data_IF_233338838273
#
_entry.id   IF_233338838273
#
_cell.length_a   1.000
_cell.length_b   1.000
_cell.length_c   1.000
_cell.angle_alpha   90.00
_cell.angle_beta   90.00
_cell.angle_gamma   90.00
#
_symmetry.space_group_name_H-M   'P 1'
#
loop_
_entity.id
_entity.type
_entity.pdbx_description
1 polymer ?
#
# COMPACT_ATOMS: atom_id res chain seq x y z
N UNK A 1 -20.62 -15.88 9.24
CA UNK A 1 -21.27 -14.81 8.04
C UNK A 1 -19.71 -14.78 7.15
N UNK A 2 -19.81 -14.87 6.21
CA UNK A 2 -18.74 -14.88 5.10
C UNK A 2 -18.71 -13.08 4.83
N UNK A 3 -17.18 -13.28 5.30
CA UNK A 3 -16.73 -11.00 5.45
C UNK A 3 -16.46 -11.12 3.94
N UNK A 4 -17.33 -9.90 3.59
CA UNK A 4 -17.24 -9.23 2.17
C UNK A 4 -15.62 -9.62 1.98
N UNK A 5 -15.27 -9.88 0.87
CA UNK A 5 -13.66 -9.45 0.49
C UNK A 5 -13.24 -7.91 0.27
N UNK A 6 -11.94 -7.50 0.30
CA UNK A 6 -11.90 -6.01 0.08
C UNK A 6 -10.90 -6.23 -1.35
N UNK A 7 -11.14 -4.57 -1.63
CA UNK A 7 -10.90 -4.49 -2.91
C UNK A 7 -8.96 -4.00 -2.92
N UNK A 8 -8.29 -4.06 -3.51
CA UNK A 8 -6.90 -3.52 -3.14
C UNK A 8 -5.81 -3.42 -4.45
N UNK A 9 -5.67 -2.13 -4.57
CA UNK A 9 -4.74 -2.08 -5.16
C UNK A 9 -3.48 -1.82 -4.70
N UNK A 10 -2.97 -2.38 -6.24
CA UNK A 10 -1.37 -2.21 -6.61
C UNK A 10 -0.95 -1.29 -7.30
N UNK A 11 -0.61 -0.39 -7.13
CA UNK A 11 -0.05 0.53 -8.27
C UNK A 11 1.37 0.98 -8.17
N UNK A 12 2.12 1.80 -8.85
CA UNK A 12 3.46 2.31 -9.06
C UNK A 12 3.97 2.67 -10.14
N UNK A 13 4.93 3.20 -10.24
CA UNK A 13 5.70 3.72 -11.41
C UNK A 13 5.85 2.91 -12.89
N UNK A 14 5.36 2.72 -13.57
CA UNK A 14 5.50 2.42 -14.90
C UNK A 14 6.95 1.52 -15.13
N UNK A 15 6.85 0.47 -14.89
CA UNK A 15 8.21 -0.97 -15.41
C UNK A 15 8.47 -1.02 -13.21
N UNK A 16 8.00 -0.89 -12.71
CA UNK A 16 8.01 -1.30 -11.26
C UNK A 16 7.58 -2.32 -11.16
N UNK A 17 7.58 -3.52 -11.67
CA UNK A 17 6.96 -4.78 -11.42
C UNK A 17 5.80 -5.27 -11.04
N UNK A 18 5.08 -4.85 -10.82
CA UNK A 18 3.61 -4.74 -10.77
C UNK A 18 3.07 -5.86 -11.77
N UNK A 19 3.06 -6.36 -12.70
CA UNK A 19 2.55 -7.72 -13.77
C UNK A 19 3.13 -8.88 -12.82
N UNK A 20 4.50 -8.86 -12.48
CA UNK A 20 5.19 -10.00 -11.72
C UNK A 20 4.99 -10.19 -10.45
N UNK A 21 4.76 -9.28 -9.68
CA UNK A 21 4.31 -9.11 -8.33
C UNK A 21 3.00 -9.87 -7.92
N UNK A 22 2.00 -9.17 -8.77
CA UNK A 22 0.64 -9.99 -9.00
C UNK A 22 0.39 -11.56 -9.13
N UNK A 23 1.11 -11.70 -10.26
CA UNK A 23 1.22 -12.94 -10.88
C UNK A 23 1.49 -13.66 -9.80
N UNK A 24 2.67 -13.69 -8.99
CA UNK A 24 3.08 -14.85 -7.79
C UNK A 24 2.34 -14.65 -6.88
N UNK A 25 1.58 -12.97 -6.33
CA UNK A 25 0.36 -13.36 -5.24
C UNK A 25 -0.67 -14.28 -5.50
N UNK A 26 -1.32 -14.16 -7.17
CA UNK A 26 -2.27 -15.26 -7.51
C UNK A 26 -1.94 -16.55 -7.27
N UNK A 27 -0.77 -17.11 -7.34
CA UNK A 27 -0.54 -18.10 -7.29
C UNK A 27 -0.89 -18.68 -5.60
N UNK A 28 -0.88 -17.94 -4.66
CA UNK A 28 -0.97 -18.25 -3.30
C UNK A 28 -3.00 -18.20 -3.26
N UNK A 29 -3.40 -19.40 -2.88
CA UNK A 29 -4.73 -19.68 -2.45
C UNK A 29 -5.00 -19.06 -1.44
N UNK A 30 -4.53 -19.11 -0.53
CA UNK A 30 -4.78 -18.48 0.67
C UNK A 30 -4.94 -17.20 1.29
N UNK A 31 -4.46 -16.58 0.26
CA UNK A 31 -4.85 -14.52 -0.38
C UNK A 31 -6.30 -14.73 -0.66
N UNK A 32 -7.14 -15.59 -1.59
CA UNK A 32 -8.24 -15.65 -2.04
C UNK A 32 -8.24 -14.37 -3.37
N UNK A 33 -7.13 -14.30 -4.16
CA UNK A 33 -6.94 -13.18 -4.99
C UNK A 33 -7.50 -13.61 -6.34
N UNK A 34 -8.39 -12.37 -6.36
CA UNK A 34 -9.11 -12.35 -8.09
C UNK A 34 -8.33 -11.40 -8.70
N UNK A 35 -7.94 -11.72 -9.86
CA UNK A 35 -7.78 -10.26 -10.86
C UNK A 35 -9.21 -9.54 -11.42
N UNK A 36 -8.94 -8.15 -11.52
CA UNK A 36 -10.06 -7.30 -12.04
C UNK A 36 -10.02 -7.29 -13.53
N UNK A 37 -11.12 -8.00 -13.89
CA UNK A 37 -11.02 -7.68 -15.39
C UNK A 37 -11.73 -6.38 -15.68
N UNK A 38 -10.72 -5.96 -16.68
CA UNK A 38 -10.80 -4.47 -16.85
C UNK A 38 -11.64 -4.52 -18.45
N UNK A 39 -12.81 -3.19 -18.55
CA UNK A 39 -13.15 -2.88 -19.83
C UNK A 39 -11.83 -2.23 -20.94
N UNK A 40 -11.96 -2.53 -22.08
CA UNK A 40 -11.59 -1.67 -23.26
C UNK A 40 -12.22 -0.94 -24.25
N UNK A 41 -11.77 -0.15 -25.24
CA UNK A 41 -12.36 0.40 -26.56
C UNK A 41 -11.02 -0.14 -27.53
N UNK A 42 -10.03 -0.96 -26.95
CA UNK A 42 -9.06 -1.34 -28.10
C UNK A 42 -9.70 -2.48 -28.49
N UNK A 43 -9.60 -2.81 -29.71
CA UNK A 43 -9.70 -4.56 -30.25
C UNK A 43 -9.13 -5.52 -29.33
N UNK A 44 -9.31 -6.57 -29.15
CA UNK A 44 -8.59 -7.87 -28.46
C UNK A 44 -7.09 -8.05 -29.55
N UNK A 45 -6.13 -8.39 -29.16
CA UNK A 45 -5.30 -8.99 -29.94
C UNK A 45 -5.03 -10.31 -29.97
N UNK A 46 -4.39 -10.95 -30.55
CA UNK A 46 -4.56 -12.37 -31.10
C UNK A 46 -4.43 -13.51 -29.68
N UNK A 47 -5.24 -14.10 -29.28
CA UNK A 47 -5.24 -15.17 -28.17
C UNK A 47 -5.75 -14.66 -26.99
N UNK A 48 -6.31 -13.27 -26.72
CA UNK A 48 -7.15 -12.59 -25.87
C UNK A 48 -8.78 -13.17 -26.12
N UNK A 49 -9.19 -13.05 -25.14
CA UNK A 49 -10.23 -14.02 -24.84
C UNK A 49 -11.15 -12.81 -23.85
N UNK A 50 -12.59 -12.65 -24.53
CA UNK A 50 -13.48 -11.36 -23.66
C UNK A 50 -14.09 -11.68 -22.78
N UNK A 51 -14.23 -11.02 -21.61
CA UNK A 51 -14.34 -11.65 -19.71
C UNK A 51 -12.98 -12.59 -18.99
N UNK A 52 -11.94 -12.55 -20.00
CA UNK A 52 -10.97 -13.29 -19.08
C UNK A 52 -10.13 -12.51 -19.36
N UNK A 53 -9.45 -12.10 -20.27
CA UNK A 53 -8.35 -10.33 -20.74
C UNK A 53 -8.88 -9.21 -20.18
N UNK A 54 -10.06 -9.22 -20.84
CA UNK A 54 -10.87 -7.66 -21.13
C UNK A 54 -12.04 -8.04 -21.08
N UNK A 55 -13.02 -6.93 -20.85
CA UNK A 55 -14.42 -6.67 -21.51
C UNK A 55 -14.03 -6.01 -22.60
N UNK A 56 -14.18 -6.57 -23.84
CA UNK A 56 -13.62 -5.83 -25.08
C UNK A 56 -15.37 -4.73 -25.69
N UNK A 57 -15.44 -3.43 -25.67
CA UNK A 57 -16.65 -2.63 -26.20
C UNK A 57 -16.26 -2.01 -27.03
N UNK A 58 -17.12 -1.36 -27.68
CA UNK A 58 -17.05 -0.43 -28.47
C UNK A 58 -16.98 1.09 -27.41
N UNK A 59 -16.76 1.94 -28.08
CA UNK A 59 -16.24 3.80 -27.87
C UNK A 59 -17.71 4.08 -27.20
N UNK A 60 -18.77 3.72 -27.47
CA UNK A 60 -20.47 4.12 -26.87
C UNK A 60 -20.65 3.36 -25.83
N UNK A 61 -20.50 2.28 -25.87
CA UNK A 61 -21.08 1.20 -24.55
C UNK A 61 -19.81 1.79 -23.49
N UNK A 62 -18.52 2.02 -23.88
CA UNK A 62 -17.89 2.56 -22.60
C UNK A 62 -18.48 3.72 -21.98
N UNK A 63 -19.05 4.66 -23.11
CA UNK A 63 -19.23 6.02 -22.20
C UNK A 63 -20.84 5.96 -21.73
N UNK A 64 -21.71 5.09 -22.23
CA UNK A 64 -22.73 4.83 -21.47
C UNK A 64 -22.70 4.38 -20.49
N UNK A 65 -21.56 3.64 -19.97
CA UNK A 65 -20.90 2.74 -18.73
C UNK A 65 -20.03 3.85 -17.92
N UNK A 66 -19.45 5.02 -18.41
CA UNK A 66 -18.72 6.20 -17.36
C UNK A 66 -20.37 6.81 -16.81
N UNK A 67 -21.17 7.11 -17.87
CA UNK A 67 -22.68 7.84 -17.62
C UNK A 67 -23.13 7.45 -16.53
N UNK A 68 -23.58 6.21 -16.40
CA UNK A 68 -24.43 5.33 -15.80
C UNK A 68 -23.80 4.90 -13.89
N UNK A 69 -22.62 5.25 -14.37
CA UNK A 69 -21.53 5.19 -13.01
C UNK A 69 -20.97 3.87 -12.73
N UNK A 70 -21.37 2.96 -13.85
CA UNK A 70 -20.93 1.26 -14.29
C UNK A 70 -19.11 1.22 -14.08
N UNK A 71 -18.49 2.10 -13.72
CA UNK A 71 -16.76 1.93 -13.73
C UNK A 71 -16.11 2.27 -11.86
N UNK A 72 -15.77 1.45 -11.30
CA UNK A 72 -14.85 2.03 -10.47
C UNK A 72 -14.20 3.55 -10.80
N UNK A 73 -12.94 3.39 -11.72
CA UNK A 73 -12.09 4.11 -12.23
C UNK A 73 -12.33 4.29 -14.22
N UNK A 74 -11.86 4.84 -14.88
CA UNK A 74 -11.62 4.50 -16.14
C UNK A 74 -10.00 5.63 -16.49
N UNK A 75 -9.79 5.49 -16.91
CA UNK A 75 -8.19 6.51 -18.02
C UNK A 75 -8.52 5.91 -19.55
N UNK A 76 -7.85 6.80 -20.24
CA UNK A 76 -7.20 7.12 -21.67
C UNK A 76 -6.23 7.04 -21.89
N UNK A 77 -5.62 5.89 -22.53
CA UNK A 77 -3.96 5.55 -23.25
C UNK A 77 -3.62 4.94 -24.31
N UNK A 78 -3.56 5.78 -25.28
CA UNK A 78 -2.91 5.56 -26.72
C UNK A 78 -4.19 6.01 -27.40
N UNK A 79 -5.13 6.54 -27.18
CA UNK A 79 -6.43 6.42 -27.95
C UNK A 79 -7.41 5.89 -27.72
N UNK A 80 -7.36 4.69 -26.81
CA UNK A 80 -8.15 3.78 -26.28
C UNK A 80 -8.22 4.02 -24.76
N UNK A 81 -9.98 3.85 -24.16
CA UNK A 81 -10.04 3.67 -22.92
C UNK A 81 -10.08 2.34 -22.44
N UNK A 82 -9.80 2.58 -21.19
CA UNK A 82 -9.69 1.48 -19.75
C UNK A 82 -10.50 1.87 -18.75
N UNK A 83 -11.38 1.03 -18.23
CA UNK A 83 -11.74 1.33 -16.87
C UNK A 83 -12.31 -0.18 -16.21
N UNK A 84 -12.07 -0.05 -14.96
CA UNK A 84 -12.81 -0.73 -14.06
C UNK A 84 -14.37 -1.22 -13.95
N UNK A 85 -15.18 -2.38 -14.14
CA UNK A 85 -16.24 -2.64 -14.28
C UNK A 85 -16.59 -3.01 -12.57
N UNK A 86 -17.93 -1.78 -11.71
CA UNK A 86 -17.98 -2.04 -10.51
C UNK A 86 -19.12 -3.13 -10.05
N UNK A 87 -20.09 -3.61 -11.42
CA UNK A 87 -20.66 -4.96 -10.96
C UNK A 87 -19.78 -6.42 -11.05
N UNK A 88 -18.83 -6.72 -11.76
CA UNK A 88 -17.76 -7.45 -11.79
C UNK A 88 -16.64 -7.68 -10.45
N UNK A 89 -16.51 -6.34 -10.04
CA UNK A 89 -15.63 -6.19 -8.65
C UNK A 89 -16.60 -6.25 -7.07
N UNK A 90 -17.92 -5.91 -7.60
CA UNK A 90 -18.69 -6.29 -6.13
C UNK A 90 -19.45 -7.94 -5.88
N UNK A 91 -19.45 -7.87 -7.42
CA UNK A 91 -19.63 -9.37 -7.40
C UNK A 91 -18.37 -10.66 -6.64
N UNK A 92 -17.32 -10.46 -7.08
CA UNK A 92 -15.99 -11.19 -6.29
C UNK A 92 -15.85 -11.05 -4.99
N UNK A 93 -16.12 -9.47 -5.19
CA UNK A 93 -16.07 -9.09 -3.44
C UNK A 93 -17.69 -9.40 -2.44
N UNK A 94 -18.61 -9.76 -2.98
CA UNK A 94 -19.70 -10.66 -1.94
C UNK A 94 -19.49 -11.88 -1.99
N UNK A 95 -18.65 -12.89 -2.91
CA UNK A 95 -18.39 -13.90 -2.99
C UNK A 95 -17.11 -13.82 -1.72
N UNK A 96 -16.68 -13.30 -1.06
CA UNK A 96 -15.60 -13.07 0.22
C UNK A 96 -13.97 -12.99 -0.53
N UNK A 97 -13.94 -12.90 -2.04
CA UNK A 97 -12.63 -12.92 -2.62
C UNK A 97 -11.94 -11.54 -2.31
N UNK A 98 -11.14 -11.73 -2.23
CA UNK A 98 -10.41 -10.27 -2.29
C UNK A 98 -9.86 -10.15 -3.86
N UNK A 99 -10.25 -8.37 -4.61
CA UNK A 99 -10.31 -8.22 -6.24
C UNK A 99 -8.76 -7.55 -5.67
N UNK A 100 -8.04 -7.86 -6.92
CA UNK A 100 -6.89 -6.67 -7.11
C UNK A 100 -7.14 -6.36 -8.62
N UNK A 101 -7.19 -4.63 -7.71
CA UNK A 101 -6.70 -4.11 -9.22
C UNK A 101 -5.46 -3.68 -9.61
N UNK A 102 -5.02 -3.65 -11.05
CA UNK A 102 -3.81 -3.74 -11.21
C UNK A 102 -3.74 -2.55 -12.51
N UNK A 103 -3.43 -0.92 -11.61
CA UNK A 103 -3.89 -0.13 -12.40
C UNK A 103 -2.71 1.08 -12.15
N UNK A 104 -2.71 1.96 -12.98
CA UNK A 104 -2.12 3.07 -13.17
C UNK A 104 -2.00 3.98 -11.86
N UNK A 105 -1.10 5.04 -11.60
CA UNK A 105 -1.36 5.82 -10.84
C UNK A 105 -2.54 6.97 -10.32
N UNK A 106 -2.86 7.09 -11.75
CA UNK A 106 -4.05 8.46 -11.72
C UNK A 106 -5.26 7.56 -11.47
N UNK A 107 -5.42 5.81 -12.12
CA UNK A 107 -6.58 5.23 -11.88
C UNK A 107 -6.87 5.08 -10.04
N UNK A 108 -6.14 4.47 -9.68
CA UNK A 108 -5.21 4.02 -8.48
C UNK A 108 -6.47 5.31 -7.30
N UNK A 109 -5.40 6.82 -7.93
CA UNK A 109 -5.92 7.94 -7.38
C UNK A 109 -7.76 8.20 -7.15
N UNK A 110 -8.70 7.72 -8.57
CA UNK A 110 -9.86 7.77 -8.22
C UNK A 110 -10.16 7.09 -7.03
N UNK A 111 -9.46 5.26 -7.25
CA UNK A 111 -10.37 4.55 -6.13
C UNK A 111 -9.91 4.52 -5.22
N UNK A 112 -9.53 5.87 -4.68
CA UNK A 112 -8.67 6.13 -3.60
C UNK A 112 -9.30 7.24 -2.71
N UNK A 113 -10.24 7.92 -3.96
CA UNK A 113 -11.08 9.02 -3.68
C UNK A 113 -12.57 8.69 -3.26
N UNK A 114 -13.06 7.69 -4.10
CA UNK A 114 -14.36 7.34 -4.38
C UNK A 114 -14.68 5.70 -4.09
N UNK A 115 -13.91 5.13 -2.93
CA UNK A 115 -13.82 4.14 -2.65
C UNK A 115 -14.03 3.76 -0.91
N UNK A 116 -14.69 3.54 -0.11
CA UNK A 116 -14.55 3.33 1.52
C UNK A 116 -13.45 2.28 1.97
N UNK A 117 -13.32 0.78 1.07
CA UNK A 117 -13.11 -0.33 1.58
C UNK A 117 -12.00 -0.99 0.66
N UNK A 118 -11.15 0.07 0.81
CA UNK A 118 -10.23 -0.07 0.01
C UNK A 118 -8.60 -0.27 0.87
N UNK A 119 -7.84 -1.03 0.13
CA UNK A 119 -6.12 -1.90 0.62
C UNK A 119 -5.62 -0.94 -0.03
N UNK A 120 -4.52 0.26 -0.44
CA UNK A 120 -4.07 0.48 -1.39
C UNK A 120 -2.29 0.08 -1.10
N UNK A 121 -1.90 -0.19 -2.16
CA UNK A 121 -0.35 -0.53 -2.12
C UNK A 121 0.49 0.35 -2.95
N UNK A 122 1.41 1.14 -2.81
CA UNK A 122 2.39 1.32 -3.66
C UNK A 122 3.55 0.78 -4.02
N UNK A 123 3.97 -0.07 -5.14
CA UNK A 123 4.81 -0.82 -5.36
C UNK A 123 6.07 0.34 -6.03
N UNK A 124 7.22 0.29 -5.41
CA UNK A 124 8.47 1.19 -5.57
C UNK A 124 9.77 0.73 -6.12
N UNK A 125 10.44 1.14 -6.88
CA UNK A 125 11.80 0.95 -7.07
C UNK A 125 12.71 1.25 -6.24
N UNK A 126 13.90 0.04 -6.12
CA UNK A 126 14.71 0.69 -5.19
C UNK A 126 15.49 1.80 -5.53
N UNK A 127 15.78 2.68 -6.76
CA UNK A 127 16.62 3.19 -7.18
C UNK A 127 16.08 3.72 -8.69
N UNK A 128 15.99 5.05 -8.79
CA UNK A 128 15.84 5.33 -10.23
C UNK A 128 16.08 4.82 -11.11
N UNK A 129 18.08 4.43 -11.26
CA UNK A 129 18.66 3.92 -12.11
C UNK A 129 18.00 2.42 -12.49
N UNK A 130 17.68 1.75 -11.52
CA UNK A 130 17.06 0.32 -11.48
C UNK A 130 15.88 0.44 -12.50
N UNK A 131 14.96 1.63 -12.02
CA UNK A 131 13.60 1.67 -12.90
C UNK A 131 13.97 2.30 -14.03
N UNK A 132 14.83 2.80 -14.29
CA UNK A 132 15.19 2.85 -15.75
C UNK A 132 16.04 1.99 -16.13
N UNK A 133 16.66 0.42 -15.67
CA UNK A 133 17.08 -0.41 -16.41
C UNK A 133 16.17 -1.23 -16.71
N UNK A 134 14.79 -1.61 -15.52
CA UNK A 134 13.97 -2.24 -16.03
C UNK A 134 12.80 -1.87 -17.39
N UNK A 135 12.94 -0.23 -17.44
CA UNK A 135 12.01 0.30 -19.00
C UNK A 135 13.10 -0.37 -19.89
N UNK A 136 14.11 0.00 -20.10
CA UNK A 136 15.27 -0.18 -21.13
C UNK A 136 15.31 -1.33 -21.44
N UNK A 137 15.21 -2.46 -20.48
CA UNK A 137 15.31 -4.13 -20.79
C UNK A 137 14.29 -4.26 -21.68
N UNK A 138 12.83 -3.80 -21.57
CA UNK A 138 12.16 -4.10 -22.85
C UNK A 138 12.45 -3.89 -24.29
N UNK A 139 14.02 -3.39 -24.92
CA UNK A 139 14.06 -3.10 -25.57
C UNK A 139 13.42 -3.23 -26.80
N UNK A 140 12.40 -2.41 -26.65
CA UNK A 140 11.39 -2.21 -27.80
C UNK A 140 10.95 -0.79 -28.23
N UNK A 141 11.73 0.29 -27.37
CA UNK A 141 11.07 1.74 -27.54
C UNK A 141 12.59 2.43 -27.85
N UNK A 142 12.25 3.79 -27.91
CA UNK A 142 12.70 4.80 -28.39
C UNK A 142 13.21 5.43 -26.85
N UNK A 143 14.89 6.08 -27.17
CA UNK A 143 15.14 7.19 -26.26
C UNK A 143 13.98 8.11 -25.58
N UNK A 144 13.66 8.50 -26.94
CA UNK A 144 12.53 9.96 -26.40
C UNK A 144 11.27 9.22 -25.34
N UNK A 145 10.94 8.03 -25.92
CA UNK A 145 9.65 6.82 -24.95
C UNK A 145 10.23 6.74 -23.49
N UNK A 146 11.49 6.71 -23.31
CA UNK A 146 12.09 5.67 -22.69
C UNK A 146 12.13 7.01 -21.55
N UNK A 147 12.63 8.37 -21.79
CA UNK A 147 12.51 9.62 -21.32
C UNK A 147 11.26 10.11 -20.44
N UNK A 148 10.10 9.99 -21.36
CA UNK A 148 8.99 10.43 -21.31
C UNK A 148 8.80 9.45 -19.91
N UNK A 149 8.79 8.39 -19.93
CA UNK A 149 8.12 7.28 -18.99
C UNK A 149 8.75 7.45 -17.54
N UNK A 150 9.96 7.56 -17.39
CA UNK A 150 11.19 8.34 -16.51
C UNK A 150 10.60 9.51 -15.89
N UNK A 151 10.39 10.12 -16.57
CA UNK A 151 9.63 11.80 -16.60
C UNK A 151 8.41 11.49 -15.66
N UNK A 152 7.58 10.77 -16.27
CA UNK A 152 6.08 10.43 -15.92
C UNK A 152 6.35 10.17 -14.26
N UNK A 153 6.87 8.82 -14.43
CA UNK A 153 7.72 8.13 -13.25
C UNK A 153 8.19 9.04 -11.72
N UNK A 154 8.87 9.95 -12.11
CA UNK A 154 9.02 11.27 -11.02
C UNK A 154 7.86 11.78 -10.43
N UNK A 155 6.47 12.18 -11.38
CA UNK A 155 5.70 13.27 -11.04
C UNK A 155 4.75 11.81 -10.41
N UNK A 156 4.68 10.95 -10.35
CA UNK A 156 3.60 9.52 -9.69
C UNK A 156 4.28 9.15 -8.51
N UNK A 157 5.89 9.17 -8.25
CA UNK A 157 6.35 8.83 -7.15
C UNK A 157 5.90 9.53 -5.68
N UNK A 158 6.00 10.88 -5.79
CA UNK A 158 5.56 12.13 -4.31
C UNK A 158 4.14 11.26 -4.24
N UNK A 159 3.11 10.91 -5.37
CA UNK A 159 1.37 10.45 -4.80
C UNK A 159 1.63 9.23 -3.98
N UNK A 160 2.84 8.30 -3.81
CA UNK A 160 2.63 7.96 -2.94
C UNK A 160 2.13 7.48 -1.54
N UNK A 161 2.32 8.95 -0.95
CA UNK A 161 2.08 9.60 -0.35
C UNK A 161 0.26 9.44 0.25
N UNK A 162 -0.37 9.03 -1.07
CA UNK A 162 -1.67 8.93 -0.51
C UNK A 162 -2.53 7.37 -0.35
N UNK A 163 -0.98 6.45 -0.25
CA UNK A 163 -1.23 4.72 -0.22
C UNK A 163 -1.25 4.59 1.27
N UNK A 164 -1.71 3.50 1.59
CA UNK A 164 -2.00 2.71 2.79
C UNK A 164 -0.55 2.15 3.15
N UNK A 165 0.16 1.84 2.04
CA UNK A 165 1.50 1.35 2.08
C UNK A 165 2.42 1.54 1.52
N UNK A 166 3.78 1.69 1.31
CA UNK A 166 4.65 1.68 0.15
C UNK A 166 5.08 0.25 0.29
N UNK A 167 5.80 -0.04 -0.77
CA UNK A 167 6.73 -1.38 -0.75
C UNK A 167 7.81 -1.13 -1.59
N UNK A 168 9.19 -1.65 -1.38
CA UNK A 168 9.89 -1.70 -2.54
C UNK A 168 10.20 -3.21 -3.08
N UNK A 169 9.96 -2.58 -4.06
CA UNK A 169 10.39 -3.45 -5.21
C UNK A 169 11.62 -3.84 -5.38
N UNK A 170 12.55 -4.74 -4.57
CA UNK A 170 13.75 -4.95 -4.71
C UNK A 170 14.84 -6.13 -5.93
N UNK A 171 13.33 -7.65 -5.26
CA UNK A 171 13.36 -8.34 -5.73
C UNK A 171 11.38 -8.98 -5.52
N UNK A 172 10.91 -9.56 -7.15
CA UNK A 172 9.75 -9.92 -6.86
C UNK A 172 9.99 -10.76 -5.77
N UNK A 173 9.86 -11.75 -5.11
CA UNK A 173 9.91 -12.23 -4.13
C UNK A 173 9.88 -11.63 -2.49
N UNK A 174 10.93 -10.66 -2.74
CA UNK A 174 10.41 -9.72 -1.95
C UNK A 174 9.30 -8.68 -1.36
N UNK A 175 9.09 -8.12 -2.57
CA UNK A 175 7.95 -7.47 -2.68
C UNK A 175 6.67 -8.02 -1.95
N UNK A 176 6.72 -9.66 -2.88
CA UNK A 176 5.79 -10.84 -2.40
C UNK A 176 5.45 -10.76 -1.45
N UNK A 177 6.69 -11.15 -0.25
CA UNK A 177 6.55 -11.54 0.78
C UNK A 177 6.33 -10.21 1.88
N UNK A 178 6.84 -9.11 1.75
CA UNK A 178 5.95 -8.06 2.01
C UNK A 178 4.29 -7.75 2.03
N UNK A 179 4.34 -7.77 0.63
CA UNK A 179 2.84 -7.72 0.60
C UNK A 179 1.79 -8.58 1.41
N UNK A 180 2.25 -9.91 1.20
CA UNK A 180 1.62 -10.95 1.69
C UNK A 180 1.52 -10.93 3.19
N UNK A 181 2.66 -10.36 3.91
CA UNK A 181 2.36 -9.88 5.39
C UNK A 181 1.51 -9.01 5.45
N UNK A 182 1.10 -7.82 4.83
CA UNK A 182 0.54 -6.59 4.54
C UNK A 182 -0.78 -7.72 4.50
N UNK A 183 -0.91 -8.01 3.38
CA UNK A 183 -2.62 -8.77 3.43
C UNK A 183 -3.07 -9.80 4.87
N UNK A 184 -2.20 -10.44 5.18
CA UNK A 184 -2.36 -11.07 6.29
C UNK A 184 -2.57 -10.16 7.73
N UNK A 185 -2.42 -9.08 7.83
CA UNK A 185 -2.46 -8.15 9.01
C UNK A 185 -3.52 -7.55 8.75
N UNK A 186 -3.85 -6.89 7.48
CA UNK A 186 -5.14 -6.73 7.28
C UNK A 186 -6.63 -7.45 6.84
N UNK A 187 -6.39 -8.51 7.41
CA UNK A 187 -7.26 -9.56 7.41
C UNK A 187 -8.19 -9.97 5.74
N UNK A 188 -6.96 -9.91 4.70
CA UNK A 188 -7.52 -10.28 3.39
C UNK A 188 -6.83 -11.49 2.96
N UNK A 189 -6.29 -12.20 4.33
CA UNK A 189 -5.97 -13.41 4.03
C UNK A 189 -7.01 -14.61 5.03
N UNK A 190 -6.56 -16.06 4.61
CA UNK A 190 -7.21 -17.02 5.27
C UNK A 190 -6.06 -17.63 5.81
N UNK A 191 -5.01 -17.23 6.56
CA UNK A 191 -3.54 -17.49 6.91
C UNK A 191 -3.74 -18.30 8.62
N UNK A 192 -3.21 -18.88 8.87
CA UNK A 192 -3.51 -19.59 10.11
C UNK A 192 -2.03 -18.79 10.78
N UNK A 193 -0.90 -18.48 9.75
CA UNK A 193 -0.15 -17.86 10.44
C UNK A 193 -0.04 -15.87 10.44
N UNK A 194 0.39 -15.88 11.91
CA UNK A 194 0.23 -14.41 12.38
C UNK A 194 1.11 -13.41 11.24
N UNK A 195 0.81 -12.23 10.91
CA UNK A 195 1.78 -11.57 10.51
C UNK A 195 2.95 -10.83 11.11
N UNK A 196 3.76 -10.73 10.47
CA UNK A 196 5.11 -10.19 11.19
C UNK A 196 5.08 -8.95 11.73
N UNK A 197 4.38 -8.19 11.40
CA UNK A 197 4.07 -6.91 12.63
C UNK A 197 3.75 -7.09 13.53
N UNK A 198 3.09 -8.53 14.00
CA UNK A 198 2.59 -8.77 15.47
C UNK A 198 3.74 -9.28 16.07
N UNK A 199 4.36 -9.87 15.55
CA UNK A 199 5.79 -10.45 16.41
C UNK A 199 6.42 -8.95 16.57
N UNK A 200 6.75 -7.86 15.43
CA UNK A 200 7.53 -6.79 15.73
C UNK A 200 6.84 -5.93 16.89
N UNK A 201 5.28 -6.18 17.17
CA UNK A 201 5.08 -5.31 17.86
C UNK A 201 5.27 -5.69 19.41
N UNK A 202 5.09 -7.00 19.57
CA UNK A 202 5.93 -7.95 20.79
C UNK A 202 7.56 -7.53 20.87
N UNK A 203 8.27 -7.49 20.08
CA UNK A 203 9.75 -6.72 20.26
C UNK A 203 9.88 -5.60 20.53
N UNK A 204 8.95 -4.73 19.90
CA UNK A 204 8.70 -3.18 20.19
C UNK A 204 8.60 -2.96 21.64
N UNK A 205 7.23 -3.93 22.51
CA UNK A 205 7.09 -3.59 23.02
C UNK A 205 8.20 -3.96 24.64
N UNK A 206 8.62 -5.03 24.31
CA UNK A 206 9.91 -5.58 25.27
C UNK A 206 11.12 -4.89 25.21
N UNK A 207 11.20 -3.83 24.10
CA UNK A 207 12.45 -2.76 23.94
C UNK A 207 12.08 -1.57 24.53
N UNK A 208 10.49 -1.12 24.42
CA UNK A 208 10.16 0.04 25.52
C UNK A 208 9.90 -0.18 26.50
N UNK A 209 9.44 -0.87 27.27
CA UNK A 209 9.62 -1.50 28.12
C UNK A 209 11.14 -1.17 29.29
N UNK A 210 11.85 -2.18 28.56
CA UNK A 210 13.17 -1.84 29.20
C UNK A 210 14.10 -0.68 29.04
N UNK A 211 13.33 0.28 28.23
CA UNK A 211 14.62 1.12 27.96
C UNK A 211 14.13 2.48 28.07
N UNK A 212 13.01 2.54 27.73
CA UNK A 212 11.94 3.81 27.27
C UNK A 212 10.73 4.49 28.43
N UNK A 213 10.72 3.19 29.94
CA UNK A 213 9.94 3.60 31.04
C UNK A 213 9.94 5.52 31.66
N UNK A 214 11.47 5.85 31.51
CA UNK A 214 11.26 7.24 32.04
C UNK A 214 10.71 8.24 31.30
N UNK A 215 11.05 8.14 29.85
CA UNK A 215 10.16 8.96 28.44
C UNK A 215 9.08 8.50 28.79
N UNK A 216 8.33 7.61 28.72
CA UNK A 216 7.25 7.22 29.10
C UNK A 216 6.45 8.34 30.36
N UNK A 217 6.70 8.09 31.26
CA UNK A 217 6.43 8.73 32.44
C UNK A 217 6.64 10.47 32.23
N UNK A 218 7.73 10.37 31.58
CA UNK A 218 7.57 12.39 31.69
C UNK A 218 6.23 12.90 30.20
N UNK A 219 6.68 12.11 29.15
CA UNK A 219 5.37 12.17 28.37
C UNK A 219 4.02 12.64 28.49
N UNK A 220 3.54 11.29 29.46
CA UNK A 220 2.30 11.29 30.21
C UNK A 220 2.11 12.83 30.66
N UNK A 221 2.99 12.97 32.14
CA UNK A 221 3.10 14.52 32.49
C UNK A 221 3.10 15.41 31.76
N UNK A 222 3.85 16.02 30.86
CA UNK A 222 3.90 16.74 30.00
C UNK A 222 2.78 16.96 29.39
N UNK A 223 1.94 16.12 28.77
CA UNK A 223 0.51 15.86 28.28
C UNK A 223 -0.28 16.52 28.95
N UNK A 224 -0.08 16.05 30.27
CA UNK A 224 -1.02 16.29 31.53
C UNK A 224 -0.99 18.15 31.93
N UNK A 225 0.25 18.35 32.08
CA UNK A 225 0.53 19.29 31.95
C UNK A 225 0.26 20.49 31.52
N UNK A 226 0.36 20.06 30.21
CA UNK A 226 -0.26 21.50 29.07
C UNK A 226 -1.38 21.47 28.04
N UNK A 227 -2.53 20.96 28.91
CA UNK A 227 -3.76 20.69 28.92
C UNK A 227 -4.30 21.63 29.34
N UNK A 228 -4.96 22.58 28.96
CA UNK A 228 -5.00 23.96 29.05
C UNK A 228 -6.81 24.30 28.75
N UNK A 229 -7.62 23.88 28.33
CA UNK A 229 -8.99 23.43 28.45
C UNK A 229 -9.89 22.23 28.95
N UNK A 230 -10.95 22.12 29.18
CA UNK A 230 -11.44 21.12 29.54
C UNK A 230 -11.20 19.82 28.56
N UNK A 231 -11.36 19.82 27.55
CA UNK A 231 -11.59 18.98 26.27
C UNK A 231 -9.94 18.24 26.31
N UNK A 232 -9.43 18.80 26.24
CA UNK A 232 -8.10 18.69 25.94
C UNK A 232 -7.43 18.11 27.32
N UNK A 233 -8.08 18.40 28.86
CA UNK A 233 -7.97 18.04 29.91
C UNK A 233 -8.20 16.27 30.09
N UNK A 234 -9.56 16.04 29.35
CA UNK A 234 -9.98 14.87 29.32
C UNK A 234 -9.62 13.46 28.46
N UNK A 235 -8.62 14.20 27.20
CA UNK A 235 -7.85 13.75 26.45
C UNK A 235 -6.75 13.06 27.17
N UNK A 236 -6.07 14.12 28.07
CA UNK A 236 -5.24 13.99 28.23
C UNK A 236 -4.88 12.80 29.46
N UNK A 237 -6.34 13.09 30.68
CA UNK A 237 -6.38 12.42 31.68
C UNK A 237 -6.38 10.54 30.83
N UNK A 238 -6.75 10.42 30.00
CA UNK A 238 -6.87 9.09 29.33
C UNK A 238 -5.78 8.61 28.48
N UNK A 239 -4.75 9.68 28.65
CA UNK A 239 -3.54 9.41 27.59
C UNK A 239 -2.55 8.49 28.14
N UNK A 240 -2.57 7.05 27.34
CA UNK A 240 -1.51 5.91 27.63
C UNK A 240 -0.30 6.30 26.63
N UNK A 241 0.45 6.62 27.17
CA UNK A 241 2.11 7.28 26.50
C UNK A 241 2.44 5.78 26.11
N UNK A 242 2.36 4.69 26.90
CA UNK A 242 2.92 3.60 26.11
C UNK A 242 2.63 2.98 25.37
N UNK A 243 0.90 3.39 25.29
CA UNK A 243 0.74 1.93 24.04
C UNK A 243 1.22 3.40 22.81
N UNK A 244 0.68 4.45 23.32
CA UNK A 244 0.69 5.17 21.75
C UNK A 244 2.03 5.53 21.54
N UNK A 245 3.36 5.07 22.14
CA UNK A 245 4.75 5.12 21.95
C UNK A 245 4.73 3.32 20.80
N UNK A 246 4.54 2.61 21.64
CA UNK A 246 4.56 1.33 21.18
C UNK A 246 3.82 1.47 20.04
N UNK A 247 2.87 1.48 19.41
CA UNK A 247 1.87 1.36 18.23
C UNK A 247 2.74 2.58 17.28
N UNK A 248 3.31 3.20 17.13
CA UNK A 248 3.99 4.39 16.69
C UNK A 248 5.09 3.90 16.46
N UNK A 249 6.11 3.20 17.21
CA UNK A 249 7.25 2.20 16.89
C UNK A 249 6.90 1.27 15.85
N UNK A 250 6.37 0.75 16.42
CA UNK A 250 5.97 -0.36 15.65
C UNK A 250 5.39 -0.51 14.06
N UNK A 251 4.80 1.04 14.30
CA UNK A 251 3.95 0.72 12.71
C UNK A 251 5.20 2.00 11.89
N UNK A 252 6.32 2.79 12.61
CA UNK A 252 6.92 3.52 11.54
C UNK A 252 7.88 2.45 11.52
N UNK A 253 8.41 1.44 12.31
CA UNK A 253 9.88 0.62 11.98
C UNK A 253 9.09 -0.26 10.75
N UNK A 254 7.67 -0.81 10.60
CA UNK A 254 6.97 -1.68 9.79
C UNK A 254 7.16 -0.85 8.45
N UNK A 255 6.79 0.43 8.61
CA UNK A 255 6.63 1.24 7.25
C UNK A 255 8.43 0.82 6.91
N UNK A 256 8.76 1.98 7.48
CA UNK A 256 10.29 1.73 6.98
C UNK A 256 11.28 0.45 6.50
N UNK A 257 10.94 -0.96 7.29
CA UNK A 257 11.58 -1.82 6.71
C UNK A 257 10.56 -2.26 5.46
N UNK A 258 9.28 -2.28 5.12
CA UNK A 258 8.43 -2.66 3.87
C UNK A 258 9.08 -1.45 2.85
N UNK A 259 9.70 0.11 2.79
CA UNK A 259 10.00 0.35 2.11
C UNK A 259 11.30 0.65 1.68
N UNK A 260 12.15 0.15 2.55
CA UNK A 260 13.72 0.53 2.11
C UNK A 260 14.40 -0.30 3.07
N UNK A 261 13.62 -1.17 3.47
CA UNK A 261 14.52 -2.44 4.81
C UNK A 261 14.74 -3.53 4.38
N UNK A 262 15.67 -4.06 5.34
CA UNK A 262 15.83 -5.80 4.72
C UNK A 262 14.56 -6.67 5.85
N UNK A 263 13.37 -6.84 4.80
CA UNK A 263 12.10 -7.72 5.74
C UNK A 263 12.77 -9.25 6.34
N UNK A 264 13.51 -9.85 6.00
CA UNK A 264 13.48 -10.63 6.81
C UNK A 264 14.40 -10.49 8.01
N UNK A 265 14.94 -9.23 8.15
CA UNK A 265 15.13 -9.03 9.91
C UNK A 265 14.29 -8.26 10.44
N UNK A 266 12.89 -7.91 10.61
CA UNK A 266 11.91 -7.70 10.68
C UNK A 266 11.23 -8.13 12.35
N UNK A 267 11.70 -9.32 12.27
CA UNK A 267 11.94 -9.88 13.70
C UNK A 267 13.66 -10.51 14.64
N UNK A 268 13.87 -9.31 14.04
CA UNK A 268 15.28 -9.39 14.55
C UNK A 268 15.30 -8.68 15.85
N UNK A 269 15.81 -8.87 17.21
CA UNK A 269 15.30 -7.52 18.06
C UNK A 269 16.54 -6.77 17.94
N UNK A 270 17.91 -6.89 18.11
CA UNK A 270 18.87 -5.71 17.52
C UNK A 270 18.52 -4.87 16.34
N UNK A 271 17.97 -5.21 15.71
CA UNK A 271 17.92 -4.49 13.93
C UNK A 271 16.70 -3.82 14.60
N UNK A 272 15.84 -4.51 15.13
CA UNK A 272 14.73 -3.26 15.25
C UNK A 272 14.68 -2.17 16.53
N UNK A 273 15.53 -2.88 17.94
CA UNK A 273 16.20 -1.82 18.81
C UNK A 273 17.00 -0.71 17.60
N UNK A 274 17.95 -0.91 17.32
CA UNK A 274 18.44 -0.19 16.38
C UNK A 274 17.65 1.06 15.34
N UNK A 275 16.67 0.61 14.59
CA UNK A 275 15.86 1.44 13.94
C UNK A 275 14.64 2.13 15.10
N UNK A 276 14.99 1.77 16.29
CA UNK A 276 13.85 2.47 17.61
C UNK A 276 14.73 3.31 17.98
N UNK A 277 16.03 3.17 17.88
CA UNK A 277 16.71 4.56 18.35
C UNK A 277 16.99 5.51 17.50
N UNK A 278 17.01 5.26 16.16
CA UNK A 278 16.56 6.72 14.91
C UNK A 278 15.32 7.00 15.29
N UNK A 279 14.19 6.28 15.57
CA UNK A 279 13.41 7.31 15.35
C UNK A 279 12.97 7.89 16.38
N UNK A 280 13.51 7.37 17.74
CA UNK A 280 13.19 8.09 19.16
C UNK A 280 13.73 9.73 19.18
N UNK A 281 14.45 9.75 18.33
CA UNK A 281 15.17 11.32 17.83
C UNK A 281 14.14 12.61 17.58
N UNK A 282 13.52 12.05 16.54
CA UNK A 282 11.81 12.22 15.96
C UNK A 282 10.78 12.41 16.61
N UNK A 283 10.76 12.04 18.19
CA UNK A 283 9.22 12.04 18.51
C UNK A 283 9.40 12.73 19.44
N UNK A 284 7.75 14.04 19.25
CA UNK A 284 7.63 15.07 20.52
C UNK A 284 7.16 14.63 21.50
N UNK A 285 7.47 14.31 22.67
CA UNK A 285 7.18 14.21 24.04
C UNK A 285 5.96 15.09 24.93
N UNK A 286 6.21 16.23 24.18
CA UNK A 286 5.46 17.61 24.77
C UNK A 286 3.68 17.56 24.23
N UNK A 287 3.17 16.64 23.04
CA UNK A 287 1.79 16.78 21.92
C UNK A 287 1.76 15.47 22.18
N UNK A 288 0.12 14.99 22.48
CA UNK A 288 -0.38 14.03 22.47
C UNK A 288 -0.78 13.78 20.63
N UNK A 289 -0.56 14.94 19.59
CA UNK A 289 0.03 14.57 18.33
C UNK A 289 0.81 14.72 18.03
N UNK A 290 1.34 13.41 17.30
CA UNK A 290 2.76 13.24 16.51
C UNK A 290 3.13 13.98 15.70
N UNK A 291 3.58 14.58 14.78
CA UNK A 291 3.90 15.12 13.67
C UNK A 291 3.88 13.99 12.30
N UNK A 292 3.51 14.09 11.36
CA UNK A 292 3.13 12.54 10.53
C UNK A 292 4.93 12.51 9.56
N UNK A 293 5.67 13.49 10.08
CA UNK A 293 6.61 13.95 9.09
C UNK A 293 8.04 13.03 9.53
N UNK A 294 7.43 11.90 9.79
CA UNK A 294 8.61 11.20 10.07
C UNK A 294 8.84 10.28 8.58
N UNK A 295 8.70 10.50 7.32
CA UNK A 295 8.80 10.66 6.04
C UNK A 295 9.98 11.48 5.28
N UNK A 296 10.42 12.08 6.37
CA UNK A 296 11.58 12.98 6.07
C UNK A 296 12.78 12.04 6.51
N UNK A 297 13.72 11.31 5.63
CA UNK A 297 14.78 11.00 5.10
C UNK A 297 15.13 10.98 3.97
#
# INVERSE_FOLDING_TARGET
MNNKGKLIIISGPSGVGKGSVNGELLQNKDLKLEYSVSMTTRSPREGEVNGVNYFFVSKEEFANAIVNNELIEYANFVGNSYGTPRKYVEEKLNQGKNVILEIEVDGATQVIRSEDNVLSIFLMPPTLNELESRIKGRATESEDKIKARLDKALLEIPLKHNYDYVVENDSVENAVAKITDILIREKCANSTEESKFKNLTEIVQEIVDDKYTYFINNWEANVKLLAHNSEAKSEAENFDARGQLIKLLSSEVYRKILSHGDFSKINNKEFVDFKIQKLMFKINFFSIKQRSDFSGD
#
